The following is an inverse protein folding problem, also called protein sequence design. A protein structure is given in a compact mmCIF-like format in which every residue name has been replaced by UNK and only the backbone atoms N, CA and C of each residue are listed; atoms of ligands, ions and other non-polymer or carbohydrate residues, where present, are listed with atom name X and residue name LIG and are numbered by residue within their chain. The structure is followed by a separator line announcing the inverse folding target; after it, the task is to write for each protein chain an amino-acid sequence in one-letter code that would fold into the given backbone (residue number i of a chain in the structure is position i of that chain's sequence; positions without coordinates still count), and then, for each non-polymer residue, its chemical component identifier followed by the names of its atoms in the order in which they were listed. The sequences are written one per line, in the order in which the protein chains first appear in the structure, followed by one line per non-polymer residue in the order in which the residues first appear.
data_IF_663642171739
#
_entry.id   IF_663642171739
#
_cell.length_a   1.000
_cell.length_b   1.000
_cell.length_c   1.000
_cell.angle_alpha   90.00
_cell.angle_beta   90.00
_cell.angle_gamma   90.00
#
_symmetry.space_group_name_H-M   'P 1'
#
loop_
_entity.id
_entity.type
_entity.pdbx_description
1 polymer ?
#
# COMPACT_ATOMS: atom_id res chain seq x y z
N UNK A 1 -9.13 -14.29 -2.90
CA UNK A 1 -8.85 -13.08 -3.35
C UNK A 1 -7.46 -12.86 -4.22
N UNK A 2 -7.81 -12.07 -4.95
CA UNK A 2 -6.68 -12.04 -5.71
C UNK A 2 -6.01 -10.55 -6.42
N UNK A 3 -4.80 -10.23 -6.30
CA UNK A 3 -4.29 -8.53 -6.51
C UNK A 3 -3.93 -8.42 -7.96
N UNK A 4 -3.97 -7.40 -8.92
CA UNK A 4 -3.58 -7.38 -9.70
C UNK A 4 -2.05 -6.69 -9.36
N UNK A 5 -1.44 -7.04 -10.53
CA UNK A 5 0.04 -7.61 -10.11
C UNK A 5 0.67 -6.10 -9.98
N UNK A 6 0.07 -4.81 -10.01
CA UNK A 6 0.73 -3.47 -9.45
C UNK A 6 0.21 -3.51 -7.94
N UNK A 7 -1.25 -3.81 -7.74
CA UNK A 7 -1.26 -3.94 -6.31
C UNK A 7 -0.88 -4.85 -5.37
N UNK A 8 -0.57 -6.03 -5.97
CA UNK A 8 0.40 -6.75 -5.37
C UNK A 8 2.19 -6.39 -5.30
N UNK A 9 2.68 -5.72 -6.01
CA UNK A 9 3.69 -4.79 -5.85
C UNK A 9 3.74 -3.74 -5.06
N UNK A 10 2.82 -2.67 -4.54
CA UNK A 10 2.59 -2.08 -3.47
C UNK A 10 2.28 -2.80 -2.04
N UNK A 11 1.57 -4.32 -2.56
CA UNK A 11 1.27 -4.84 -1.07
C UNK A 11 2.49 -5.66 -0.36
N UNK A 12 3.55 -5.92 -1.10
CA UNK A 12 4.44 -6.81 -1.16
C UNK A 12 5.40 -5.70 -0.54
N UNK A 13 5.70 -4.80 -0.89
CA UNK A 13 6.90 -3.79 -0.71
C UNK A 13 5.94 -3.15 0.82
N UNK A 14 4.73 -2.82 0.99
CA UNK A 14 4.51 -1.85 2.12
C UNK A 14 4.45 -3.29 3.56
N UNK A 15 4.56 -4.84 3.13
CA UNK A 15 4.46 -6.03 4.18
C UNK A 15 6.16 -5.96 4.22
N UNK A 16 6.57 -5.87 3.39
CA UNK A 16 8.07 -5.94 3.31
C UNK A 16 9.48 -4.93 4.16
N UNK A 17 8.63 -3.95 4.57
CA UNK A 17 8.85 -2.31 5.65
C UNK A 17 8.11 -2.85 6.32
N UNK A 18 7.79 -3.79 7.31
CA UNK A 18 7.14 -3.48 8.37
C UNK A 18 5.66 -3.17 8.44
N UNK A 19 5.02 -3.21 7.95
CA UNK A 19 3.36 -3.00 7.54
C UNK A 19 3.05 -1.98 7.25
N UNK A 20 3.67 -0.18 6.93
CA UNK A 20 3.72 0.83 7.20
C UNK A 20 4.95 1.57 6.72
N UNK A 21 4.65 2.31 5.43
CA UNK A 21 5.08 3.05 4.79
C UNK A 21 4.67 4.10 3.74
N UNK A 22 5.18 5.28 3.54
CA UNK A 22 4.46 6.65 3.45
C UNK A 22 4.26 6.19 1.70
N UNK A 23 3.24 7.11 1.15
CA UNK A 23 3.29 6.46 -0.17
C UNK A 23 4.59 7.17 -1.13
N UNK A 24 4.82 8.21 -0.82
CA UNK A 24 6.23 8.60 -1.18
C UNK A 24 7.12 7.88 -1.14
N UNK A 25 7.47 6.97 -0.33
CA UNK A 25 8.06 5.54 -0.16
C UNK A 25 8.09 5.00 -1.22
N UNK A 26 6.85 4.65 -1.14
CA UNK A 26 6.46 3.25 -2.72
C UNK A 26 6.83 3.86 -3.67
N UNK A 27 6.29 5.58 -3.90
CA UNK A 27 6.40 5.44 -5.30
C UNK A 27 8.14 5.66 -5.63
N UNK A 28 8.87 6.36 -4.97
CA UNK A 28 10.31 6.28 -4.50
C UNK A 28 11.05 5.43 -5.39
N UNK A 29 10.70 4.10 -4.37
CA UNK A 29 11.32 2.49 -4.11
C UNK A 29 10.75 1.67 -5.57
N UNK A 30 9.25 2.01 -6.62
CA UNK A 30 8.89 1.33 -7.36
C UNK A 30 9.25 2.39 -8.44
N UNK A 31 9.69 3.72 -8.76
CA UNK A 31 9.24 4.68 -9.66
C UNK A 31 8.20 5.00 -10.32
N UNK A 32 6.86 4.75 -9.73
CA UNK A 32 5.52 5.05 -10.09
C UNK A 32 5.31 6.30 -9.72
N UNK A 33 4.47 6.88 -10.43
CA UNK A 33 3.71 8.08 -9.91
C UNK A 33 2.72 7.98 -8.90
N UNK A 34 2.56 9.39 -7.76
CA UNK A 34 2.30 9.10 -6.81
C UNK A 34 0.14 8.46 -7.11
N UNK A 35 0.17 9.45 -8.01
CA UNK A 35 -1.48 9.02 -8.64
C UNK A 35 -1.52 7.11 -8.80
N UNK A 36 -0.46 7.01 -9.44
CA UNK A 36 -0.67 4.99 -9.89
C UNK A 36 -0.79 4.64 -8.69
N UNK A 37 0.03 4.49 -7.99
CA UNK A 37 0.43 4.03 -6.23
C UNK A 37 -0.95 4.40 -5.37
N UNK A 38 -1.59 5.60 -5.01
CA UNK A 38 -2.60 6.28 -4.85
C UNK A 38 -3.85 4.88 -5.21
N UNK A 39 -4.12 4.24 -6.43
CA UNK A 39 -4.89 3.78 -6.94
C UNK A 39 -5.11 2.44 -6.77
N UNK A 40 -3.25 1.99 -6.60
CA UNK A 40 -3.33 0.49 -6.10
C UNK A 40 -3.59 0.48 -4.42
N UNK A 41 -3.28 1.67 -3.69
CA UNK A 41 -3.88 1.74 -2.16
C UNK A 41 -5.18 1.74 -2.02
N UNK A 42 -6.04 2.48 -3.04
CA UNK A 42 -7.27 2.51 -2.85
C UNK A 42 -7.38 0.96 -2.71
N UNK A 43 -7.37 0.25 -4.27
CA UNK A 43 -7.70 -1.02 -4.18
C UNK A 43 -7.80 -1.98 -2.41
N UNK A 44 -6.67 -1.79 -2.53
CA UNK A 44 -6.01 -2.73 -1.38
C UNK A 44 -6.73 -2.26 0.13
N UNK A 45 -7.18 -0.95 0.11
CA UNK A 45 -8.36 -0.86 1.13
C UNK A 45 -9.71 -0.99 0.90
N UNK A 46 -9.80 -1.42 -0.38
CA UNK A 46 -11.28 -1.50 -0.59
C UNK A 46 -11.58 -2.90 -0.02
N UNK A 47 -10.27 -3.58 -0.52
CA UNK A 47 -10.37 -4.96 -0.23
C UNK A 47 -10.00 -5.41 1.56
N UNK A 48 -9.97 -4.30 2.14
CA UNK A 48 -9.69 -4.07 3.79
C UNK A 48 -8.81 -5.02 3.56
N UNK A 49 -7.39 -5.03 3.10
CA UNK A 49 -6.41 -5.39 3.39
C UNK A 49 -4.92 -4.25 4.08
N UNK A 50 -5.81 -2.94 3.35
CA UNK A 50 -4.66 -1.64 3.98
C UNK A 50 -5.61 -0.55 4.30
N UNK A 51 -4.72 0.21 5.23
CA UNK A 51 -5.82 1.28 5.64
C UNK A 51 -4.47 2.81 5.01
N UNK A 52 -4.78 4.06 4.97
CA UNK A 52 -4.17 5.13 4.76
C UNK A 52 -4.52 5.79 6.24
N UNK A 53 -3.17 6.38 6.49
CA UNK A 53 -3.15 6.93 7.68
C UNK A 53 -2.56 8.63 7.42
N UNK A 54 -2.86 9.63 7.37
CA UNK A 54 -2.79 10.89 6.85
C UNK A 54 -2.23 11.35 8.11
N UNK A 55 -0.67 11.75 8.12
CA UNK A 55 0.14 12.65 9.27
C UNK A 55 0.59 13.78 8.92
N UNK A 56 0.13 14.63 9.84
CA UNK A 56 0.98 16.21 9.10
C UNK A 56 2.58 16.06 10.37
N UNK A 57 3.48 16.79 10.11
CA UNK A 57 3.97 16.86 10.20
C UNK A 57 4.61 18.33 10.21
N UNK A 58 4.89 18.92 11.51
CA UNK A 58 5.66 19.97 11.75
C UNK A 58 6.78 20.47 10.99
N UNK A 59 6.14 21.45 10.08
CA UNK A 59 7.56 22.10 9.31
C UNK A 59 7.30 21.19 7.73
N UNK A 60 6.36 20.25 7.48
CA UNK A 60 6.09 19.93 6.42
C UNK A 60 5.12 20.84 5.57
N UNK A 61 4.74 21.00 4.27
CA UNK A 61 3.79 21.85 3.56
C UNK A 61 2.87 20.51 3.59
N UNK A 62 2.91 19.65 3.51
CA UNK A 62 1.76 18.33 3.23
C UNK A 62 1.52 17.27 4.42
N UNK A 63 0.59 17.25 4.79
CA UNK A 63 0.77 15.89 5.33
C UNK A 63 1.21 14.38 4.47
N UNK A 64 1.56 13.73 5.26
CA UNK A 64 2.08 12.51 4.49
C UNK A 64 1.10 11.70 5.18
N UNK A 65 1.21 10.66 3.35
CA UNK A 65 -0.30 9.48 3.60
C UNK A 65 0.24 8.51 3.79
N UNK A 66 0.57 7.73 5.09
CA UNK A 66 1.02 6.17 5.12
C UNK A 66 -0.23 5.45 4.65
N UNK A 67 0.48 4.45 4.14
CA UNK A 67 -0.41 2.92 4.28
C UNK A 67 0.28 2.23 4.76
N UNK A 68 -0.81 1.34 5.60
CA UNK A 68 -0.92 0.85 6.92
C UNK A 68 -1.69 -0.81 6.52
N UNK A 69 -0.76 -1.92 6.84
CA UNK A 69 -1.32 -3.37 6.64
C UNK A 69 -2.59 -3.17 7.82
N UNK A 70 -4.02 -3.95 7.38
CA UNK A 70 -4.65 -4.21 8.50
C UNK A 70 -4.40 -5.96 8.93
N UNK A 71 -4.83 -6.20 9.98
CA UNK A 71 -4.60 -7.54 10.07
C UNK A 71 -5.03 -8.46 9.17
N UNK A 72 -5.92 -7.86 8.38
CA UNK A 72 -6.32 -8.58 7.59
C UNK A 72 -5.15 -9.24 6.35
N UNK A 73 -4.59 -7.49 5.84
CA UNK A 73 -3.58 -7.81 4.97
C UNK A 73 -2.08 -8.25 5.78
N UNK A 74 -1.66 -7.99 7.10
CA UNK A 74 -0.99 -8.85 7.26
C UNK A 74 -1.00 -10.59 7.41
N UNK A 75 -1.72 -10.92 7.29
CA UNK A 75 -1.98 -11.99 7.28
C UNK A 75 -2.19 -12.89 5.60
N UNK A 76 -2.37 -12.18 4.77
CA UNK A 76 -2.84 -12.41 3.80
C UNK A 76 -1.77 -12.71 2.75
N UNK A 77 -2.28 -13.41 2.14
CA UNK A 77 -0.92 -13.92 1.03
C UNK A 77 -1.38 -13.73 0.01
N UNK A 78 -0.85 -13.14 -0.84
CA UNK A 78 -1.21 -13.26 -2.25
C UNK A 78 -0.93 -14.62 -3.42
N UNK A 79 -1.91 -15.20 -3.64
CA UNK A 79 -1.29 -16.15 -4.40
C UNK A 79 -1.49 -16.61 -6.12
N UNK A 80 -0.44 -17.20 -6.79
CA UNK A 80 -0.89 -16.75 -7.93
C UNK A 80 -1.82 -18.52 -8.40
N UNK A 81 -2.20 -18.94 -7.24
CA UNK A 81 -3.00 -20.14 -7.43
C UNK A 81 -4.54 -19.49 -7.38
N UNK A 82 -4.81 -18.78 -6.86
CA UNK A 82 -5.88 -17.54 -6.75
C UNK A 82 -6.66 -17.82 -7.37
N UNK A 83 -6.78 -19.06 -8.38
CA UNK A 83 -7.62 -18.05 -9.38
C UNK A 83 -8.46 -19.03 -9.02
N UNK A 84 -8.12 -19.74 -8.80
CA UNK A 84 -9.69 -20.13 -8.88
C UNK A 84 -10.26 -20.32 -9.47
#
# INVERSE_FOLDING_TARGET
MKLTDKSSEVFEYVKSNGGRVSVEEICTATGRASRSINANVNDLVKKGLAERDKVEIEGAEKPVTYVQLTDAGKTFVPSDDDEE
#
